data_IF_334528086754
#
_entry.id   IF_334528086754
#
_cell.length_a   1.000
_cell.length_b   1.000
_cell.length_c   1.000
_cell.angle_alpha   90.00
_cell.angle_beta   90.00
_cell.angle_gamma   90.00
#
_symmetry.space_group_name_H-M   'P 1'
#
loop_
_entity.id
_entity.type
_entity.pdbx_description
1 polymer ?
#
# COMPACT_ATOMS: atom_id res chain seq x y z
N UNK A 1 -38.16 -2.48 -0.67
CA UNK A 1 -38.24 -3.89 -0.76
C UNK A 1 -38.10 -4.59 0.28
N UNK A 2 -38.69 -5.00 1.22
CA UNK A 2 -38.70 -5.35 3.19
C UNK A 2 -38.09 -6.86 2.67
N UNK A 3 -37.24 -7.55 2.29
CA UNK A 3 -36.95 -8.48 2.60
C UNK A 3 -37.54 -9.15 4.25
N UNK A 4 -38.85 -9.80 3.77
CA UNK A 4 -38.72 -10.99 4.70
C UNK A 4 -37.72 -11.95 5.32
N UNK A 5 -36.39 -11.80 5.95
CA UNK A 5 -35.50 -12.14 6.20
C UNK A 5 -36.39 -13.48 6.65
N UNK A 6 -36.04 -14.85 6.67
CA UNK A 6 -36.65 -15.76 7.71
C UNK A 6 -35.86 -16.13 8.68
N UNK A 7 -35.96 -16.60 9.99
CA UNK A 7 -35.22 -16.16 11.31
C UNK A 7 -34.02 -17.12 11.37
N UNK A 8 -33.80 -18.23 10.44
CA UNK A 8 -32.46 -18.89 10.30
C UNK A 8 -31.43 -17.62 9.44
N UNK A 9 -31.96 -16.80 8.28
CA UNK A 9 -31.04 -15.88 8.00
C UNK A 9 -30.54 -14.75 8.88
N UNK A 10 -31.73 -14.71 9.59
CA UNK A 10 -31.33 -13.40 11.40
C UNK A 10 -30.36 -14.23 12.11
N UNK A 11 -30.32 -15.15 12.37
CA UNK A 11 -29.64 -16.04 13.06
C UNK A 11 -28.06 -16.65 12.42
N UNK A 12 -27.98 -16.55 11.49
CA UNK A 12 -27.00 -16.22 10.59
C UNK A 12 -26.12 -14.80 10.08
N UNK A 13 -27.06 -13.71 10.43
CA UNK A 13 -26.52 -12.52 10.19
C UNK A 13 -25.86 -12.17 11.49
N UNK A 14 -26.49 -12.59 12.63
CA UNK A 14 -25.90 -11.98 13.74
C UNK A 14 -24.52 -12.70 14.29
N UNK A 15 -24.46 -14.33 13.84
CA UNK A 15 -23.67 -15.10 13.97
C UNK A 15 -22.32 -14.72 13.43
N UNK A 16 -22.58 -14.12 12.28
CA UNK A 16 -21.39 -13.30 10.86
C UNK A 16 -20.65 -11.82 11.40
N UNK A 17 -21.49 -11.31 12.38
CA UNK A 17 -21.59 -10.38 12.99
C UNK A 17 -20.68 -10.47 13.78
N UNK A 18 -21.09 -11.20 14.93
CA UNK A 18 -20.40 -11.19 16.25
C UNK A 18 -18.85 -12.41 15.72
N UNK A 19 -19.13 -12.68 14.50
CA UNK A 19 -17.72 -13.03 14.05
C UNK A 19 -16.60 -12.26 13.38
N UNK A 20 -16.93 -11.28 13.25
CA UNK A 20 -16.54 -10.62 12.12
C UNK A 20 -15.88 -9.67 13.74
N UNK A 21 -16.78 -9.65 14.64
CA UNK A 21 -16.15 -8.27 15.93
C UNK A 21 -15.31 -9.65 16.58
N UNK A 22 -15.35 -10.53 16.52
CA UNK A 22 -14.02 -11.29 17.42
C UNK A 22 -13.00 -10.94 16.62
N UNK A 23 -13.29 -11.31 15.31
CA UNK A 23 -12.33 -11.03 14.40
C UNK A 23 -11.21 -10.00 14.43
N UNK A 24 -12.22 -8.55 14.53
CA UNK A 24 -11.73 -7.22 14.29
C UNK A 24 -10.73 -7.06 15.73
N UNK A 25 -11.62 -7.60 16.60
CA UNK A 25 -10.77 -7.43 18.32
C UNK A 25 -9.71 -7.68 18.01
N UNK A 26 -9.39 -9.12 17.79
CA UNK A 26 -8.37 -9.66 17.45
C UNK A 26 -7.10 -9.29 16.55
N UNK A 27 -7.48 -8.38 15.87
CA UNK A 27 -6.94 -7.75 14.52
C UNK A 27 -6.02 -6.65 15.48
N UNK A 28 -7.12 -5.91 16.11
CA UNK A 28 -6.61 -4.49 16.92
C UNK A 28 -5.69 -5.04 17.91
N UNK A 29 -5.82 -5.77 18.82
CA UNK A 29 -5.05 -6.20 19.96
C UNK A 29 -3.63 -6.35 19.96
N UNK A 30 -2.90 -6.33 19.09
CA UNK A 30 -1.55 -5.89 18.93
C UNK A 30 -1.47 -4.31 18.41
N UNK A 31 -1.87 -3.90 18.19
CA UNK A 31 -1.86 -2.47 18.01
C UNK A 31 -2.18 -1.82 18.99
N UNK A 32 -3.27 -2.31 19.78
CA UNK A 32 -3.35 -1.65 21.50
C UNK A 32 -2.31 -2.08 22.41
N UNK A 33 -1.83 -3.22 22.20
CA UNK A 33 -0.45 -3.58 23.13
C UNK A 33 0.32 -2.69 22.86
N UNK A 34 1.19 -2.52 21.21
CA UNK A 34 1.87 -1.86 20.90
C UNK A 34 1.60 -0.32 21.94
N UNK A 35 0.11 0.43 21.45
CA UNK A 35 0.25 1.79 22.51
C UNK A 35 0.21 1.75 23.40
N UNK A 36 0.06 0.56 24.57
CA UNK A 36 -0.23 0.87 25.84
C UNK A 36 1.74 0.24 26.67
N UNK A 37 2.51 -0.44 25.54
CA UNK A 37 3.78 -0.16 25.81
C UNK A 37 4.41 1.14 25.80
N UNK A 38 3.99 1.76 24.84
CA UNK A 38 4.73 3.05 24.21
C UNK A 38 4.68 4.08 25.72
N UNK A 39 3.39 4.13 26.01
CA UNK A 39 2.99 4.79 27.19
C UNK A 39 3.19 4.45 28.48
N UNK A 40 3.91 3.43 28.58
CA UNK A 40 4.42 2.50 29.96
C UNK A 40 5.62 2.27 30.21
N UNK A 41 5.91 2.84 31.59
CA UNK A 41 7.05 3.25 32.16
C UNK A 41 7.67 1.71 32.10
N UNK A 42 9.60 2.27 31.30
CA UNK A 42 10.69 0.95 31.12
C UNK A 42 10.56 -0.30 31.84
N UNK A 43 10.14 0.13 33.39
CA UNK A 43 10.48 -0.92 34.17
C UNK A 43 9.87 -1.81 34.46
N UNK A 44 8.14 -1.14 33.83
CA UNK A 44 7.05 -1.67 33.87
C UNK A 44 7.07 -3.19 32.33
N UNK A 45 7.32 -2.41 31.67
CA UNK A 45 7.71 -3.18 30.36
C UNK A 45 8.73 -4.44 30.67
N UNK A 46 9.63 -4.25 30.91
CA UNK A 46 10.23 -4.74 31.17
C UNK A 46 10.15 -6.19 32.07
N UNK A 47 9.12 -5.82 33.18
CA UNK A 47 8.63 -6.99 34.18
C UNK A 47 7.97 -7.43 33.73
N UNK A 48 7.46 -7.57 32.25
CA UNK A 48 6.04 -7.66 31.94
C UNK A 48 4.44 -7.44 32.23
N UNK A 49 4.41 -6.88 32.86
CA UNK A 49 3.74 -6.19 33.92
C UNK A 49 2.95 -5.16 32.90
N UNK A 50 2.61 -4.76 31.64
CA UNK A 50 1.83 -3.96 30.91
C UNK A 50 1.28 -5.07 30.29
N UNK A 51 -0.40 -5.17 29.93
CA UNK A 51 -1.16 -6.00 29.34
C UNK A 51 -2.44 -5.29 28.39
N UNK A 52 -3.64 -4.78 28.80
CA UNK A 52 -4.41 -4.32 28.52
C UNK A 52 -4.34 -2.88 28.40
N UNK A 53 -4.00 -2.46 29.88
CA UNK A 53 -3.53 -0.98 29.94
C UNK A 53 -2.27 -0.58 30.44
N UNK A 54 -2.22 0.99 30.16
CA UNK A 54 -0.16 1.61 30.63
C UNK A 54 -0.23 1.42 31.75
N UNK A 55 1.03 1.10 32.29
CA UNK A 55 1.89 0.76 33.61
C UNK A 55 3.10 1.87 33.94
N UNK A 56 2.56 3.08 35.02
CA UNK A 56 3.55 4.02 35.20
C UNK A 56 3.57 4.65 33.79
N UNK A 57 2.70 5.16 33.47
CA UNK A 57 1.69 6.03 32.61
C UNK A 57 3.31 7.28 32.17
N UNK A 58 3.79 7.54 30.84
CA UNK A 58 5.00 8.60 30.69
C UNK A 58 5.05 8.69 29.29
N UNK A 59 5.58 9.71 28.50
CA UNK A 59 6.23 9.97 27.62
C UNK A 59 7.36 10.36 27.23
N UNK A 60 8.31 9.41 27.85
CA UNK A 60 9.87 9.78 27.82
C UNK A 60 10.11 8.63 26.47
N UNK A 61 9.29 7.89 26.12
CA UNK A 61 9.83 7.22 24.59
C UNK A 61 9.86 7.91 23.37
N UNK A 62 8.51 8.84 23.70
CA UNK A 62 7.90 10.02 22.42
C UNK A 62 8.96 11.11 22.70
N UNK A 63 9.42 11.84 24.04
CA UNK A 63 10.52 12.93 23.85
C UNK A 63 11.88 12.55 23.20
N UNK A 64 12.40 11.09 23.73
CA UNK A 64 13.39 10.75 22.84
C UNK A 64 13.40 10.65 21.84
N UNK A 65 12.12 10.16 21.15
CA UNK A 65 12.58 10.37 19.42
C UNK A 65 12.30 11.30 18.76
N UNK A 66 11.43 12.17 19.45
CA UNK A 66 11.44 13.78 19.10
C UNK A 66 13.05 14.26 19.31
N UNK A 67 13.25 14.28 20.61
CA UNK A 67 14.64 14.91 20.66
C UNK A 67 16.02 14.53 20.33
N UNK A 68 16.23 13.46 19.74
CA UNK A 68 17.60 12.74 18.88
C UNK A 68 17.17 13.16 17.59
N UNK A 69 16.63 14.56 16.87
CA UNK A 69 16.93 15.28 15.65
C UNK A 69 16.73 14.19 14.33
N UNK A 70 16.80 12.92 14.36
CA UNK A 70 16.98 12.05 12.88
C UNK A 70 15.58 11.44 12.50
N UNK A 71 14.28 11.42 13.80
CA UNK A 71 13.06 11.08 13.24
C UNK A 71 12.67 12.06 12.47
N UNK A 72 12.48 13.13 12.62
CA UNK A 72 11.83 14.41 12.03
C UNK A 72 12.76 14.33 10.68
N UNK A 73 13.75 14.05 10.08
CA UNK A 73 14.15 14.24 8.88
C UNK A 73 13.60 13.32 8.21
N UNK A 74 13.85 11.89 8.84
CA UNK A 74 13.43 10.81 8.44
C UNK A 74 12.04 10.53 8.21
N UNK A 75 10.93 10.88 8.90
CA UNK A 75 9.51 11.46 8.84
C UNK A 75 9.39 12.26 7.02
N UNK A 76 10.58 13.30 6.76
CA UNK A 76 10.09 14.19 6.07
C UNK A 76 10.70 13.46 4.57
N UNK A 77 11.74 12.60 4.82
CA UNK A 77 11.97 11.67 3.46
C UNK A 77 11.31 11.26 3.30
N UNK A 78 10.14 9.87 4.20
CA UNK A 78 9.01 9.42 3.97
C UNK A 78 7.94 10.17 3.38
N UNK A 79 7.65 11.42 3.93
CA UNK A 79 6.78 11.89 3.37
C UNK A 79 7.33 11.92 1.59
N UNK A 80 8.43 12.87 1.63
CA UNK A 80 8.97 13.04 0.06
C UNK A 80 8.67 12.00 -0.95
N UNK A 81 9.22 10.61 -0.30
CA UNK A 81 9.17 9.38 -1.33
C UNK A 81 7.53 8.67 -1.42
N UNK A 82 6.48 9.63 -0.88
CA UNK A 82 5.58 8.88 -0.88
C UNK A 82 4.91 9.83 -1.92
N UNK A 83 4.76 11.21 -1.96
CA UNK A 83 4.35 12.08 -2.77
C UNK A 83 4.84 12.19 -4.21
N UNK A 84 6.35 11.93 -4.41
CA UNK A 84 7.40 11.35 -5.40
C UNK A 84 7.04 10.44 -6.01
N UNK A 85 6.95 9.32 -5.25
CA UNK A 85 6.54 8.07 -5.97
C UNK A 85 5.19 7.50 -6.34
N UNK A 86 4.77 7.94 -6.14
CA UNK A 86 3.17 8.06 -6.04
C UNK A 86 2.64 8.76 -7.40
N UNK A 87 3.23 9.93 -7.64
CA UNK A 87 3.06 11.48 -8.70
C UNK A 87 3.89 10.67 -9.92
N UNK A 88 5.26 10.29 -9.73
CA UNK A 88 5.83 9.40 -10.72
C UNK A 88 5.35 8.20 -11.27
N UNK A 89 4.35 6.90 -10.53
CA UNK A 89 4.22 5.78 -10.79
C UNK A 89 2.50 6.26 -11.32
N UNK A 90 1.64 7.29 -10.99
CA UNK A 90 0.70 7.72 -11.77
C UNK A 90 0.72 7.94 -13.15
N UNK A 91 1.75 8.72 -13.08
CA UNK A 91 2.32 9.20 -14.62
C UNK A 91 2.45 8.18 -15.46
N UNK A 92 3.84 7.08 -15.47
CA UNK A 92 3.82 5.81 -15.87
C UNK A 92 3.08 4.98 -15.98
N UNK A 93 1.88 4.83 -15.16
CA UNK A 93 0.81 3.80 -15.34
C UNK A 93 -0.31 4.24 -16.18
N UNK A 94 -0.46 5.36 -16.05
CA UNK A 94 -1.58 6.45 -16.97
C UNK A 94 -0.80 6.05 -18.22
N UNK A 95 0.58 6.54 -18.18
CA UNK A 95 1.02 5.95 -19.82
C UNK A 95 1.41 5.01 -20.39
N UNK A 96 1.51 3.89 -19.68
CA UNK A 96 1.67 2.60 -20.05
C UNK A 96 0.01 2.19 -20.20
N UNK A 97 -0.77 2.57 -19.24
CA UNK A 97 -2.44 1.67 -19.57
C UNK A 97 -3.39 2.78 -20.86
N UNK A 98 -2.85 3.66 -20.85
CA UNK A 98 -3.92 4.40 -22.03
C UNK A 98 -4.03 3.49 -23.86
N UNK A 99 -2.44 3.70 -24.16
CA UNK A 99 -2.75 2.96 -25.67
C UNK A 99 -2.86 1.68 -25.24
N UNK A 100 -2.27 0.60 -24.09
CA UNK A 100 -2.97 -0.95 -24.01
C UNK A 100 -4.31 -0.87 -23.78
N UNK A 101 -5.34 0.29 -23.32
CA UNK A 101 -6.24 -0.34 -23.61
C UNK A 101 -7.34 0.43 -24.80
N UNK A 102 -6.58 0.90 -25.78
CA UNK A 102 -7.45 0.76 -27.35
C UNK A 102 -7.49 -0.11 -28.26
N UNK A 103 -8.29 -0.43 -28.93
CA UNK A 103 -8.52 -1.35 -30.11
C UNK A 103 -7.54 -2.02 -30.18
N UNK A 104 -7.56 -3.50 -30.80
CA UNK A 104 -6.50 -3.58 -31.78
C UNK A 104 -6.03 -2.94 -33.12
N UNK A 105 -7.08 -2.27 -33.56
CA UNK A 105 -6.89 -1.59 -34.68
C UNK A 105 -6.19 -0.01 -34.41
N UNK A 106 -6.52 0.66 -33.22
CA UNK A 106 -5.85 1.62 -33.01
C UNK A 106 -4.39 0.95 -32.43
N UNK A 107 -3.65 0.08 -31.63
CA UNK A 107 -2.82 -0.51 -31.38
C UNK A 107 -2.38 -2.10 -31.89
N UNK A 108 -2.02 -2.18 -32.63
CA UNK A 108 -1.56 -3.74 -32.97
C UNK A 108 -0.84 -4.45 -32.41
N UNK A 109 0.54 -4.18 -32.05
CA UNK A 109 1.21 -4.76 -31.18
C UNK A 109 0.91 -4.50 -29.99
N UNK A 110 -0.44 -4.08 -29.06
CA UNK A 110 -0.75 -4.31 -27.53
C UNK A 110 -0.48 -5.57 -26.91
N UNK A 111 -0.79 -6.49 -28.08
CA UNK A 111 -0.51 -8.05 -27.18
C UNK A 111 0.88 -8.27 -26.53
N UNK A 112 1.68 -7.77 -27.50
CA UNK A 112 3.72 -8.00 -26.89
C UNK A 112 3.56 -6.96 -26.08
N UNK A 113 3.10 -6.11 -25.95
CA UNK A 113 3.70 -5.19 -24.59
C UNK A 113 2.89 -5.65 -23.27
N UNK A 114 1.52 -6.27 -23.75
CA UNK A 114 0.67 -6.67 -22.71
C UNK A 114 1.35 -8.05 -21.85
N UNK A 115 2.44 -8.87 -23.02
CA UNK A 115 2.56 -9.76 -22.71
C UNK A 115 4.21 -9.78 -21.75
N UNK A 116 5.24 -8.63 -22.43
CA UNK A 116 6.37 -8.17 -21.63
C UNK A 116 5.92 -7.84 -20.31
N UNK A 117 4.41 -6.99 -19.99
CA UNK A 117 4.76 -6.77 -18.70
C UNK A 117 4.12 -8.01 -17.74
N UNK A 118 3.56 -8.47 -18.01
CA UNK A 118 3.28 -9.83 -17.20
C UNK A 118 4.34 -11.14 -16.88
N UNK A 119 5.11 -10.80 -17.95
CA UNK A 119 6.83 -11.74 -18.29
C UNK A 119 7.43 -10.99 -16.44
N UNK A 120 7.29 -9.46 -16.84
CA UNK A 120 8.18 -8.73 -15.50
C UNK A 120 6.94 -8.96 -14.22
N UNK A 121 5.81 -9.00 -14.18
CA UNK A 121 5.11 -9.31 -12.98
C UNK A 121 5.31 -10.76 -12.65
N UNK A 122 6.08 -11.48 -13.27
CA UNK A 122 5.90 -13.38 -12.94
C UNK A 122 7.55 -13.06 -12.59
N UNK A 123 8.65 -12.66 -13.30
CA UNK A 123 9.40 -12.95 -13.02
C UNK A 123 10.66 -11.75 -12.41
N UNK A 124 10.86 -12.01 -11.02
CA UNK A 124 11.66 -11.16 -10.02
C UNK A 124 12.96 -11.61 -9.60
N UNK A 125 14.22 -10.89 -10.64
CA UNK A 125 15.91 -10.80 -10.32
C UNK A 125 15.93 -11.34 -9.11
N UNK A 126 15.07 -11.00 -7.98
CA UNK A 126 15.60 -10.65 -6.93
C UNK A 126 16.38 -9.77 -5.98
N UNK A 127 16.85 -9.77 -4.99
CA UNK A 127 17.36 -8.83 -3.96
C UNK A 127 19.28 -8.43 -4.62
N UNK A 128 19.90 -9.36 -5.27
CA UNK A 128 20.99 -9.15 -5.94
C UNK A 128 21.07 -8.07 -6.79
N UNK A 129 20.80 -8.72 -8.08
CA UNK A 129 20.14 -8.27 -9.03
C UNK A 129 19.94 -6.53 -8.86
N UNK A 130 18.73 -6.84 -8.05
CA UNK A 130 18.13 -5.37 -7.79
C UNK A 130 19.43 -4.31 -7.67
N UNK A 131 20.04 -4.71 -6.32
CA UNK A 131 21.55 -3.91 -5.56
C UNK A 131 22.03 -3.46 -6.62
N UNK A 132 22.48 -4.59 -7.16
CA UNK A 132 23.45 -4.57 -8.26
C UNK A 132 23.41 -3.54 -9.45
N UNK A 133 22.06 -3.32 -10.13
CA UNK A 133 21.45 -2.27 -11.05
C UNK A 133 21.38 -0.88 -10.26
N UNK A 134 21.21 -1.08 -9.18
CA UNK A 134 20.85 0.44 -8.19
C UNK A 134 22.39 0.98 -7.61
N UNK A 135 22.82 -0.22 -7.82
CA UNK A 135 24.39 0.76 -7.54
C UNK A 135 25.26 0.78 -8.96
N UNK A 136 24.96 0.40 -9.88
CA UNK A 136 25.44 0.65 -10.88
C UNK A 136 25.09 1.88 -11.77
N UNK A 137 23.95 1.90 -11.76
CA UNK A 137 22.80 3.78 -11.88
C UNK A 137 23.49 4.86 -11.00
N UNK A 138 24.39 4.61 -9.53
CA UNK A 138 24.67 5.62 -8.85
C UNK A 138 23.37 6.00 -7.97
N UNK A 139 22.37 5.14 -7.71
CA UNK A 139 21.12 5.00 -7.07
C UNK A 139 20.78 4.94 -5.31
N UNK A 140 22.02 4.46 -4.92
CA UNK A 140 21.94 4.00 -3.63
C UNK A 140 21.18 4.79 -2.62
N UNK A 141 22.13 6.55 -2.31
CA UNK A 141 22.13 7.03 -1.84
C UNK A 141 20.53 8.42 -2.62
N UNK A 142 20.30 7.95 -3.21
CA UNK A 142 19.62 9.04 -3.97
C UNK A 142 17.26 8.63 -3.43
N UNK A 143 16.87 9.51 -3.36
CA UNK A 143 15.71 9.69 -3.55
C UNK A 143 15.00 8.99 -4.51
N UNK A 144 15.84 9.16 -5.57
CA UNK A 144 15.42 8.60 -6.89
C UNK A 144 15.11 6.49 -6.94
N UNK A 145 16.67 6.48 -6.36
CA UNK A 145 16.00 5.01 -6.03
C UNK A 145 15.08 4.31 -5.23
N UNK A 146 14.80 5.14 -4.04
CA UNK A 146 13.30 5.03 -3.79
C UNK A 146 11.75 4.90 -4.56
N UNK A 147 12.24 6.31 -5.35
CA UNK A 147 11.35 6.14 -6.37
C UNK A 147 11.31 5.59 -7.48
N UNK A 148 11.89 4.77 -7.99
CA UNK A 148 12.33 3.72 -9.63
C UNK A 148 12.07 3.02 -9.06
N UNK A 149 12.40 2.38 -7.98
CA UNK A 149 12.42 1.06 -8.00
C UNK A 149 10.90 0.45 -7.77
N UNK A 150 10.18 1.53 -7.18
CA UNK A 150 8.83 1.06 -7.08
C UNK A 150 7.85 1.78 -8.03
N UNK A 151 8.55 2.65 -9.22
CA UNK A 151 7.42 3.34 -10.15
C UNK A 151 6.43 2.54 -10.98
N UNK A 152 6.57 1.64 -11.32
CA UNK A 152 5.63 0.90 -12.53
C UNK A 152 5.60 -0.44 -11.99
N UNK A 153 4.43 -0.39 -11.17
CA UNK A 153 3.82 -1.33 -10.70
C UNK A 153 2.82 -2.20 -11.72
N UNK A 154 3.41 -3.65 -12.26
CA UNK A 154 2.16 -3.95 -13.28
C UNK A 154 1.03 -4.01 -13.32
N UNK A 155 0.08 -4.52 -11.72
CA UNK A 155 -0.61 -5.06 -11.15
C UNK A 155 -1.61 -3.51 -11.53
N UNK A 156 -1.08 -2.41 -11.11
CA UNK A 156 -1.71 -0.87 -11.38
C UNK A 156 -2.27 -0.78 -12.32
N UNK A 157 -1.54 -0.88 -14.01
CA UNK A 157 -1.07 -0.68 -15.29
C UNK A 157 -2.53 -1.68 -15.68
N UNK A 158 -2.90 -2.85 -15.16
CA UNK A 158 -3.57 -3.80 -15.49
C UNK A 158 -4.83 -3.71 -15.29
N UNK A 159 -5.05 -2.84 -13.81
CA UNK A 159 -6.45 -1.85 -13.32
C UNK A 159 -6.68 -0.84 -14.25
N UNK A 160 -5.73 0.11 -14.28
CA UNK A 160 -5.86 0.89 -15.19
C UNK A 160 -6.64 0.55 -16.71
N UNK A 161 -5.84 -0.13 -16.89
CA UNK A 161 -6.43 -0.87 -18.47
C UNK A 161 -7.84 -1.23 -18.30
N UNK A 162 -8.35 -1.99 -17.54
CA UNK A 162 -9.37 -2.47 -17.38
C UNK A 162 -10.80 -0.93 -17.18
N UNK A 163 -10.18 -0.56 -16.19
CA UNK A 163 -10.67 1.01 -16.21
C UNK A 163 -10.72 1.65 -17.43
N UNK A 164 -10.10 2.12 -18.26
CA UNK A 164 -10.21 3.02 -19.23
C UNK A 164 -10.76 2.00 -20.51
N UNK A 165 -11.34 0.59 -20.23
CA UNK A 165 -11.85 -0.21 -21.48
C UNK A 165 -13.52 -0.07 -20.71
N UNK A 166 -14.00 0.32 -19.76
CA UNK A 166 -15.29 0.72 -19.12
C UNK A 166 -16.67 1.74 -18.50
N UNK A 167 -14.70 3.19 -19.58
CA UNK A 167 -15.29 4.22 -19.61
C UNK A 167 -15.92 4.75 -20.59
N UNK A 168 -17.24 5.43 -20.86
CA UNK A 168 -18.47 5.21 -21.78
C UNK A 168 -18.03 6.25 -23.01
N UNK A 169 -18.02 6.11 -24.55
CA UNK A 169 -17.25 6.26 -25.55
C UNK A 169 -17.91 7.88 -25.28
N UNK A 170 -18.55 8.64 -24.83
CA UNK A 170 -19.48 9.79 -24.90
C UNK A 170 -18.53 10.56 -24.28
N UNK A 171 -17.68 10.06 -23.02
CA UNK A 171 -16.56 10.72 -22.55
C UNK A 171 -15.38 10.68 -23.57
N UNK A 172 -14.82 10.18 -24.48
CA UNK A 172 -13.94 9.90 -25.52
C UNK A 172 -14.35 10.96 -26.01
N UNK A 173 -15.14 10.86 -26.47
CA UNK A 173 -15.91 12.04 -27.88
C UNK A 173 -15.95 13.23 -27.07
N UNK A 174 -16.41 13.51 -25.92
CA UNK A 174 -16.13 14.93 -25.54
C UNK A 174 -14.90 15.91 -25.27
N UNK A 175 -13.80 14.75 -25.34
CA UNK A 175 -12.05 15.52 -25.23
C UNK A 175 -11.62 15.70 -26.62
N UNK A 176 -12.44 15.60 -27.88
CA UNK A 176 -11.93 15.73 -28.94
C UNK A 176 -13.20 16.55 -30.03
#
# INVERSE_FOLDING_TARGET
>A
MIENKSLRSKIFDVLNVVFLVIVMLICIMPVWYVLCVSLSSREAVNAGKVAFWPVGFNLLSYQKILGEGGFLGSFLISIKRVVLGTAVSMVCVLMAAFPLSRTKKQFPHKGIFMWILVFCMLFNGGTVPWYITMRNYHLMDSIWGLVLGTGLQVFNVILAVNFFKNLPLALEEACF
#
